data_IF_007583502346
#
_entry.id   IF_007583502346
#
_cell.length_a   1.000
_cell.length_b   1.000
_cell.length_c   1.000
_cell.angle_alpha   90.00
_cell.angle_beta   90.00
_cell.angle_gamma   90.00
#
_symmetry.space_group_name_H-M   'P 1'
#
loop_
_entity.id
_entity.type
_entity.pdbx_description
1 polymer ?
#
# COMPACT_ATOMS: atom_id res chain seq x y z
N UNK A 1 -46.60 -2.34 26.62
CA UNK A 1 -46.20 -1.68 27.18
C UNK A 1 -44.84 -3.02 27.07
N UNK A 2 -43.36 -3.06 27.47
CA UNK A 2 -42.78 -1.90 27.41
C UNK A 2 -41.62 -1.68 27.23
N UNK A 3 -41.45 -0.63 26.14
CA UNK A 3 -40.28 -0.59 25.86
C UNK A 3 -39.13 0.16 26.82
N UNK A 4 -37.91 -0.89 27.11
CA UNK A 4 -37.49 -0.87 28.10
C UNK A 4 -36.23 -0.11 27.06
N UNK A 5 -35.89 1.28 28.00
CA UNK A 5 -34.95 2.14 27.75
C UNK A 5 -33.92 1.04 28.26
N UNK A 6 -32.43 1.43 27.49
CA UNK A 6 -31.43 1.19 27.69
C UNK A 6 -30.74 2.25 28.01
N UNK A 7 -30.82 2.58 29.20
CA UNK A 7 -29.46 3.75 29.88
C UNK A 7 -28.23 4.09 29.32
N UNK A 8 -28.25 5.02 28.54
CA UNK A 8 -27.62 6.77 29.44
C UNK A 8 -25.89 6.51 29.03
N UNK A 9 -25.11 5.59 28.25
CA UNK A 9 -23.81 5.03 28.17
C UNK A 9 -23.22 6.44 27.46
N UNK A 10 -22.70 7.44 28.14
CA UNK A 10 -21.83 8.46 27.63
C UNK A 10 -20.51 8.23 26.55
N UNK A 11 -20.32 7.13 25.86
CA UNK A 11 -19.35 7.09 25.12
C UNK A 11 -18.38 7.83 24.59
N UNK A 12 -17.21 7.90 25.17
CA UNK A 12 -16.43 9.23 24.93
C UNK A 12 -15.46 8.81 23.33
N UNK A 13 -15.57 7.54 22.73
CA UNK A 13 -15.16 7.45 21.63
C UNK A 13 -15.81 6.30 20.81
N UNK A 14 -15.86 6.08 19.54
CA UNK A 14 -15.67 5.04 18.70
C UNK A 14 -14.96 4.53 17.60
N UNK A 15 -14.24 3.64 17.56
CA UNK A 15 -13.45 3.23 16.51
C UNK A 15 -14.19 2.55 15.19
N UNK A 16 -14.03 3.31 14.01
CA UNK A 16 -14.61 2.74 13.12
C UNK A 16 -13.48 2.60 11.55
N UNK A 17 -13.94 1.80 10.84
CA UNK A 17 -13.10 1.65 9.92
C UNK A 17 -13.48 2.75 8.86
N UNK A 18 -12.36 3.84 8.08
CA UNK A 18 -12.95 4.45 7.10
C UNK A 18 -12.10 4.20 6.01
N UNK A 19 -13.06 4.51 4.51
CA UNK A 19 -12.05 4.25 3.51
C UNK A 19 -11.48 5.68 2.63
N UNK A 20 -10.57 6.06 3.19
CA UNK A 20 -10.40 7.62 2.32
C UNK A 20 -8.88 7.92 1.16
N UNK A 21 -9.65 8.58 0.41
CA UNK A 21 -8.75 8.39 -1.45
C UNK A 21 -7.83 9.82 -0.90
N UNK A 22 -6.61 9.50 -0.84
CA UNK A 22 -5.67 10.67 -0.73
C UNK A 22 -4.30 10.65 -2.02
N UNK A 23 -3.64 11.56 -2.50
CA UNK A 23 -2.59 12.03 -3.52
C UNK A 23 -1.79 11.34 -2.98
N UNK A 24 -1.19 9.70 -4.08
CA UNK A 24 0.15 9.13 -3.68
C UNK A 24 1.55 9.88 -4.69
N UNK A 25 2.59 10.25 -4.33
CA UNK A 25 3.92 10.90 -4.81
C UNK A 25 4.42 9.58 -5.22
N UNK A 26 4.95 8.86 -6.45
CA UNK A 26 5.30 8.10 -6.75
C UNK A 26 6.77 8.71 -6.55
N UNK A 27 7.44 7.91 -5.82
CA UNK A 27 9.17 8.13 -5.72
C UNK A 27 9.90 8.01 -6.44
N UNK A 28 10.77 7.46 -7.37
CA UNK A 28 11.41 7.27 -8.33
C UNK A 28 13.37 6.91 -7.52
N UNK A 29 13.63 8.33 -7.57
CA UNK A 29 14.97 8.58 -6.85
C UNK A 29 14.84 10.01 -5.68
N UNK A 30 15.47 9.64 -5.05
CA UNK A 30 15.93 11.47 -4.14
C UNK A 30 17.12 11.55 -4.51
N UNK A 31 17.07 12.74 -4.92
CA UNK A 31 18.19 14.05 -4.53
C UNK A 31 17.26 15.50 -3.91
N UNK A 32 17.54 15.93 -3.15
CA UNK A 32 17.62 16.85 -2.75
C UNK A 32 16.93 18.02 -3.18
N UNK A 33 17.16 18.81 -4.00
CA UNK A 33 17.99 19.73 -5.14
C UNK A 33 17.19 19.62 -6.20
N UNK A 34 16.84 18.20 -6.92
CA UNK A 34 16.31 17.77 -8.04
C UNK A 34 14.56 17.67 -7.88
N UNK A 35 14.50 16.93 -5.95
CA UNK A 35 13.09 16.94 -5.63
C UNK A 35 11.98 18.50 -5.63
N UNK A 36 13.10 19.55 -4.62
CA UNK A 36 12.96 20.85 -4.63
C UNK A 36 12.17 21.13 -6.28
N UNK A 37 13.06 21.22 -6.64
CA UNK A 37 13.22 21.73 -8.10
C UNK A 37 11.49 21.17 -8.77
N UNK A 38 11.36 19.98 -9.12
CA UNK A 38 10.14 19.06 -9.51
C UNK A 38 9.25 19.56 -8.87
N UNK A 39 8.92 19.40 -7.64
CA UNK A 39 7.48 19.92 -6.73
C UNK A 39 7.70 21.15 -6.96
N UNK A 40 8.50 22.24 -6.94
CA UNK A 40 7.94 24.01 -7.20
C UNK A 40 7.32 23.41 -8.61
N UNK A 41 8.13 23.32 -10.00
CA UNK A 41 7.50 23.18 -11.00
C UNK A 41 5.87 22.21 -10.93
N UNK A 42 5.54 21.59 -10.95
CA UNK A 42 4.72 20.93 -10.11
C UNK A 42 3.74 21.83 -9.72
N UNK A 43 3.50 22.90 -8.58
CA UNK A 43 3.49 23.54 -7.67
C UNK A 43 3.09 24.65 -8.73
N UNK A 44 3.59 25.04 -9.67
CA UNK A 44 3.49 26.34 -10.21
C UNK A 44 2.50 26.34 -11.73
N UNK A 45 2.67 24.79 -12.23
CA UNK A 45 1.74 23.62 -12.99
C UNK A 45 -0.20 24.02 -12.69
N UNK A 46 -0.48 23.59 -11.17
CA UNK A 46 -1.37 23.64 -10.32
C UNK A 46 -1.31 24.15 -9.23
N UNK A 47 -1.24 25.36 -8.66
CA UNK A 47 -1.51 25.93 -7.49
C UNK A 47 -2.67 25.50 -6.30
N UNK A 48 -3.72 25.39 -7.41
CA UNK A 48 -4.88 24.98 -6.64
C UNK A 48 -4.98 23.62 -5.68
N UNK A 49 -4.09 22.77 -6.84
CA UNK A 49 -4.36 21.10 -6.39
C UNK A 49 -3.24 20.91 -5.44
N UNK A 50 -2.20 21.58 -4.86
CA UNK A 50 -0.90 21.36 -3.82
C UNK A 50 -1.71 21.99 -2.51
N UNK A 51 -2.51 22.90 -2.52
CA UNK A 51 -2.95 23.65 -1.08
C UNK A 51 -3.44 23.17 -0.33
N UNK A 52 -2.96 22.56 0.96
CA UNK A 52 -3.27 21.79 2.33
C UNK A 52 -3.68 20.45 1.91
N UNK A 53 -2.56 19.87 0.87
CA UNK A 53 -3.26 18.17 0.65
C UNK A 53 -2.36 17.23 1.60
N UNK A 54 -3.35 16.36 1.82
CA UNK A 54 -2.99 15.06 2.44
C UNK A 54 -2.04 14.46 1.54
N UNK A 55 -0.38 13.97 1.41
CA UNK A 55 -0.14 13.41 0.43
C UNK A 55 1.26 11.51 1.14
N UNK A 56 0.28 11.01 0.48
CA UNK A 56 1.25 9.70 0.56
C UNK A 56 2.55 9.46 -0.48
N UNK A 57 3.61 8.67 0.14
CA UNK A 57 5.21 8.77 -0.52
C UNK A 57 5.17 7.44 -1.34
N UNK A 58 4.86 6.83 -2.02
CA UNK A 58 4.78 5.78 -2.69
C UNK A 58 6.58 4.94 -2.94
N UNK A 59 6.79 4.11 -2.21
CA UNK A 59 8.38 3.53 -2.46
C UNK A 59 8.22 2.18 -3.64
N UNK A 60 6.93 2.02 -4.05
CA UNK A 60 6.81 0.55 -5.04
C UNK A 60 8.08 0.89 -6.26
N UNK A 61 8.37 1.56 -6.84
CA UNK A 61 9.06 2.06 -7.69
C UNK A 61 10.63 2.53 -7.54
N UNK A 62 10.65 2.61 -6.41
CA UNK A 62 11.78 3.38 -5.76
C UNK A 62 13.28 2.81 -5.77
N UNK A 63 14.16 3.21 -6.56
CA UNK A 63 15.33 2.41 -7.13
C UNK A 63 16.72 2.82 -6.86
N UNK A 64 16.41 4.30 -5.73
CA UNK A 64 17.45 4.51 -5.26
C UNK A 64 18.07 3.98 -4.15
N UNK A 65 18.71 4.25 -3.40
CA UNK A 65 19.43 3.73 -2.61
C UNK A 65 19.34 4.47 -1.20
N UNK A 66 18.93 2.97 -0.36
CA UNK A 66 17.82 3.56 1.35
C UNK A 66 18.95 4.71 1.97
N UNK A 67 19.95 4.79 1.42
CA UNK A 67 20.82 5.85 2.47
C UNK A 67 20.87 6.81 2.17
N UNK A 68 20.40 7.15 0.65
CA UNK A 68 20.28 8.26 0.16
C UNK A 68 18.77 8.85 0.54
N UNK A 69 17.56 8.50 1.21
CA UNK A 69 16.14 8.74 1.81
C UNK A 69 17.08 9.86 2.75
N UNK A 70 16.06 10.88 2.74
CA UNK A 70 16.03 11.62 3.89
C UNK A 70 14.68 12.23 3.86
N UNK A 71 13.38 11.45 4.76
CA UNK A 71 12.17 11.70 4.84
C UNK A 71 12.13 13.48 5.69
N UNK A 72 12.96 13.87 6.51
CA UNK A 72 12.89 14.75 6.64
C UNK A 72 12.97 16.11 6.00
N UNK A 73 14.00 15.98 4.91
CA UNK A 73 14.43 17.17 3.86
C UNK A 73 12.97 17.17 3.12
N UNK A 74 12.22 15.80 2.65
CA UNK A 74 11.02 15.63 2.10
C UNK A 74 10.17 16.30 2.90
N UNK A 75 9.65 16.31 3.87
CA UNK A 75 8.80 16.57 4.48
C UNK A 75 9.14 17.80 4.82
N UNK A 76 10.44 18.65 5.29
CA UNK A 76 10.27 19.94 5.15
C UNK A 76 10.16 20.89 3.79
N UNK A 77 10.40 20.17 2.59
CA UNK A 77 10.16 21.45 1.15
C UNK A 77 9.14 20.52 0.98
N UNK A 78 7.91 19.62 1.23
CA UNK A 78 6.33 19.65 1.14
C UNK A 78 5.64 20.59 2.03
N UNK A 79 6.00 20.46 3.26
CA UNK A 79 5.52 21.49 4.02
C UNK A 79 5.56 23.05 3.74
N UNK A 80 6.58 23.61 3.47
CA UNK A 80 6.73 24.53 2.77
C UNK A 80 6.04 25.40 1.81
N UNK A 81 5.48 24.00 1.05
CA UNK A 81 4.41 24.24 -0.03
C UNK A 81 3.12 23.88 0.20
N UNK A 82 3.19 23.67 1.61
CA UNK A 82 1.44 23.84 2.29
C UNK A 82 0.74 22.37 1.88
N UNK A 83 1.82 21.55 1.87
CA UNK A 83 1.58 19.71 1.65
C UNK A 83 1.78 19.20 3.37
N UNK A 84 1.09 18.19 3.13
CA UNK A 84 1.08 17.18 4.39
C UNK A 84 1.59 16.06 3.83
N UNK A 85 2.75 15.69 4.21
CA UNK A 85 3.39 14.14 4.10
C UNK A 85 2.92 13.70 5.41
N UNK A 86 1.70 12.46 5.25
CA UNK A 86 1.44 11.81 6.26
C UNK A 86 1.67 10.20 6.32
N UNK A 87 2.12 9.96 5.37
CA UNK A 87 2.93 8.32 5.39
C UNK A 87 3.55 7.89 3.85
N UNK A 88 4.23 6.34 4.47
CA UNK A 88 4.68 5.87 2.75
C UNK A 88 4.03 4.58 2.59
N UNK A 89 4.38 4.21 1.88
CA UNK A 89 3.37 3.08 0.99
C UNK A 89 4.48 1.97 0.45
N UNK A 90 4.33 0.93 0.43
CA UNK A 90 5.54 0.03 0.55
C UNK A 90 7.23 0.24 1.02
N UNK A 91 8.08 0.19 0.14
CA UNK A 91 9.44 0.46 0.55
C UNK A 91 10.00 -1.25 1.44
N UNK A 92 11.17 -1.30 1.30
CA UNK A 92 11.73 -2.39 2.07
C UNK A 92 11.92 -1.66 3.37
N UNK A 93 12.50 -3.10 4.22
CA UNK A 93 12.47 -2.79 5.91
C UNK A 93 13.62 -1.71 6.33
N UNK A 94 14.41 -0.95 5.38
CA UNK A 94 15.00 -0.20 5.96
C UNK A 94 14.54 1.35 5.49
N UNK A 95 13.88 1.31 4.75
CA UNK A 95 13.21 2.70 4.37
C UNK A 95 11.75 2.41 5.20
N UNK A 96 11.43 1.60 5.34
CA UNK A 96 10.14 1.37 6.44
C UNK A 96 10.93 2.21 7.67
N UNK A 97 11.97 1.67 8.40
CA UNK A 97 12.83 2.04 9.65
C UNK A 97 12.79 3.40 9.32
N UNK A 98 13.14 3.97 8.34
CA UNK A 98 13.69 5.61 8.10
C UNK A 98 12.46 6.37 8.54
N UNK A 99 11.51 6.21 7.41
CA UNK A 99 10.23 6.64 7.40
C UNK A 99 9.27 6.89 8.87
N UNK A 100 9.78 5.59 9.84
CA UNK A 100 9.04 5.62 10.70
C UNK A 100 10.04 6.15 11.88
N UNK A 101 11.49 6.74 11.53
CA UNK A 101 12.17 7.44 12.54
C UNK A 101 11.86 9.51 12.31
N UNK A 102 10.91 9.22 11.10
CA UNK A 102 10.60 10.67 10.56
C UNK A 102 8.94 10.13 11.07
N UNK A 103 8.43 9.70 11.94
CA UNK A 103 7.06 9.74 12.45
C UNK A 103 5.82 9.60 11.31
N UNK A 104 6.15 9.02 9.93
CA UNK A 104 5.20 8.76 8.91
C UNK A 104 4.82 7.36 9.30
N UNK A 105 3.21 7.38 9.32
CA UNK A 105 2.32 6.18 9.06
C UNK A 105 2.72 5.06 7.54
N UNK A 106 2.56 4.09 8.18
CA UNK A 106 3.74 3.29 7.05
C UNK A 106 2.07 2.36 6.90
N UNK A 107 2.26 2.24 5.12
CA UNK A 107 1.35 1.22 4.47
C UNK A 107 1.57 -0.17 3.66
N UNK A 108 0.98 -1.03 3.40
CA UNK A 108 1.06 -2.22 2.67
C UNK A 108 1.60 -1.76 1.22
N UNK A 109 2.37 -2.09 0.41
CA UNK A 109 2.32 -1.70 -1.02
C UNK A 109 1.29 -2.81 -1.66
N UNK A 110 0.87 -2.17 -2.99
CA UNK A 110 -0.31 -2.83 -4.04
C UNK A 110 -0.18 -4.51 -3.72
N UNK A 111 1.40 -4.77 -4.14
CA UNK A 111 1.50 -6.32 -4.18
C UNK A 111 1.65 -6.90 -2.88
N UNK A 112 1.61 -6.13 -1.90
CA UNK A 112 1.52 -6.87 -0.49
C UNK A 112 0.38 -7.26 0.21
N UNK A 113 -0.52 -5.93 -0.52
CA UNK A 113 -2.08 -6.92 0.12
C UNK A 113 -2.33 -8.22 -0.97
N UNK A 114 -2.36 -8.37 -1.92
CA UNK A 114 -2.52 -9.68 -2.41
C UNK A 114 -1.92 -10.98 -1.53
N UNK A 115 -0.59 -10.46 -1.42
CA UNK A 115 -0.55 -11.96 -0.49
C UNK A 115 -0.89 -12.25 0.80
N UNK A 116 -1.11 -10.87 1.87
CA UNK A 116 -1.95 -11.12 3.04
C UNK A 116 -2.97 -11.67 3.26
N UNK A 117 -3.92 -11.24 2.10
CA UNK A 117 -5.43 -11.93 1.94
C UNK A 117 -5.39 -13.40 1.75
N UNK A 118 -4.52 -13.87 1.13
CA UNK A 118 -4.04 -15.26 0.41
C UNK A 118 -3.69 -16.06 1.94
N UNK A 119 -3.18 -15.51 2.93
CA UNK A 119 -2.31 -16.16 3.96
C UNK A 119 -3.57 -16.20 5.18
N UNK A 120 -4.40 -15.79 5.07
CA UNK A 120 -5.99 -15.94 6.01
C UNK A 120 -6.61 -17.23 5.34
N UNK A 121 -6.73 -17.46 4.64
CA UNK A 121 -7.61 -18.86 3.80
C UNK A 121 -6.76 -19.97 3.64
N UNK A 122 -5.95 -20.44 4.92
CA UNK A 122 -5.83 -21.71 5.21
C UNK A 122 -6.69 -22.53 6.30
N UNK A 123 -7.30 -23.39 5.93
CA UNK A 123 -8.01 -24.38 6.87
C UNK A 123 -7.21 -24.60 7.80
N UNK A 124 -6.83 -25.00 8.73
CA UNK A 124 -6.25 -26.26 9.72
C UNK A 124 -6.64 -27.19 9.70
N UNK A 125 -6.02 -27.99 8.74
CA UNK A 125 -6.11 -29.78 8.36
C UNK A 125 -5.57 -30.26 9.55
N UNK A 126 -6.53 -30.95 10.55
CA UNK A 126 -5.65 -31.50 11.67
C UNK A 126 -5.19 -32.72 10.74
N UNK A 127 -3.93 -33.29 11.22
CA UNK A 127 -3.35 -34.00 11.73
C UNK A 127 -4.05 -35.92 11.07
N UNK A 128 -3.08 -36.39 10.45
CA UNK A 128 -3.15 -37.57 10.24
C UNK A 128 -2.33 -38.29 9.61
N UNK A 129 -1.33 -39.04 10.27
CA UNK A 129 -0.23 -39.44 9.79
C UNK A 129 -0.98 -40.78 9.58
N UNK A 130 -0.44 -41.73 8.16
CA UNK A 130 -0.34 -43.02 8.27
C UNK A 130 0.70 -43.14 7.05
N UNK A 131 2.31 -44.12 7.61
CA UNK A 131 3.07 -44.88 6.88
C UNK A 131 3.52 -45.06 5.30
N UNK A 132 4.62 -45.36 5.17
CA UNK A 132 5.38 -46.01 3.59
C UNK A 132 4.24 -47.27 3.36
N UNK A 133 4.37 -47.42 2.23
CA UNK A 133 5.43 -48.15 1.94
C UNK A 133 5.22 -48.14 -0.07
N UNK A 134 6.20 -47.72 -0.88
CA UNK A 134 7.43 -47.95 -2.16
C UNK A 134 6.93 -49.05 -2.52
N UNK A 135 6.99 -49.61 -3.69
CA UNK A 135 6.90 -48.66 -5.16
C UNK A 135 6.61 -49.52 -6.42
N UNK A 136 6.09 -48.73 -7.41
CA UNK A 136 5.84 -49.50 -8.75
C UNK A 136 5.62 -48.18 -9.73
N UNK A 137 6.73 -48.18 -10.53
CA UNK A 137 6.43 -48.28 -12.24
C UNK A 137 5.07 -47.14 -12.73
N UNK A 138 5.83 -46.36 -13.80
CA UNK A 138 6.19 -45.90 -15.48
C UNK A 138 4.41 -44.85 -15.47
N UNK A 139 5.11 -44.31 -16.26
CA UNK A 139 4.75 -43.23 -17.55
C UNK A 139 3.18 -42.72 -17.72
N UNK A 140 3.50 -41.56 -17.97
CA UNK A 140 2.93 -40.51 -19.20
C UNK A 140 2.09 -39.42 -19.35
N UNK A 141 2.45 -38.02 -19.39
CA UNK A 141 1.71 -37.50 -20.22
C UNK A 141 0.83 -36.19 -20.00
N UNK A 142 1.06 -34.78 -20.06
CA UNK A 142 0.41 -33.97 -20.51
C UNK A 142 -0.47 -32.51 -19.38
N UNK A 143 -0.53 -31.80 -19.52
CA UNK A 143 -1.88 -30.53 -18.79
C UNK A 143 -2.46 -30.56 -19.35
N UNK A 144 -3.81 -30.72 -19.21
CA UNK A 144 -5.33 -29.91 -19.66
C UNK A 144 -5.25 -28.59 -19.03
N UNK A 145 -5.45 -27.54 -19.92
CA UNK A 145 -5.24 -26.22 -19.55
C UNK A 145 -6.79 -25.54 -19.74
N UNK A 146 -7.81 -25.09 -19.71
CA UNK A 146 -8.97 -24.51 -20.42
C UNK A 146 -8.66 -23.14 -20.94
N UNK A 147 -9.15 -22.53 -21.76
CA UNK A 147 -8.92 -21.45 -22.80
C UNK A 147 -8.76 -19.90 -22.39
N UNK A 148 -7.92 -19.43 -22.64
CA UNK A 148 -8.51 -17.58 -22.50
C UNK A 148 -9.88 -17.09 -23.55
N UNK A 149 -10.65 -16.67 -22.73
CA UNK A 149 -11.56 -15.92 -23.54
C UNK A 149 -11.02 -14.47 -23.69
N UNK A 150 -11.17 -13.46 -24.89
CA UNK A 150 -10.70 -12.78 -25.31
C UNK A 150 -12.13 -11.99 -25.57
N UNK A 151 -12.14 -10.42 -25.45
CA UNK A 151 -13.28 -9.70 -25.16
C UNK A 151 -13.18 -8.82 -26.32
N UNK A 152 -12.70 -8.83 -27.63
CA UNK A 152 -12.87 -7.29 -28.41
C UNK A 152 -14.10 -6.51 -28.25
N UNK A 153 -14.50 -5.19 -27.37
CA UNK A 153 -15.77 -4.69 -27.82
C UNK A 153 -14.87 -3.37 -28.69
N UNK A 154 -15.57 -2.99 -29.61
CA UNK A 154 -15.21 -1.76 -30.34
C UNK A 154 -15.30 -0.18 -29.62
N UNK A 155 -14.62 0.35 -29.52
CA UNK A 155 -15.13 1.71 -28.53
C UNK A 155 -15.76 2.62 -29.93
N UNK A 156 -16.86 3.23 -29.79
CA UNK A 156 -17.30 4.12 -30.51
C UNK A 156 -16.58 5.70 -30.30
N UNK A 157 -15.95 5.86 -31.07
CA UNK A 157 -15.95 7.25 -31.62
C UNK A 157 -16.73 8.36 -30.57
#
# INVERSE_FOLDING_TARGET
MSDTATSGVKHGFQLRSASVSMTALELYYFDDDEFEETLRQKINQAPGFFRDIPLIISLEKYEGLSTELDFFKIIGTCRRNNIHVIGVRGGNDDQRRLARGAALALMPGTGQRDRAHDADAAPEKAVELPVSPTPTAASKTTPDAPPARIISQPVRS
#
